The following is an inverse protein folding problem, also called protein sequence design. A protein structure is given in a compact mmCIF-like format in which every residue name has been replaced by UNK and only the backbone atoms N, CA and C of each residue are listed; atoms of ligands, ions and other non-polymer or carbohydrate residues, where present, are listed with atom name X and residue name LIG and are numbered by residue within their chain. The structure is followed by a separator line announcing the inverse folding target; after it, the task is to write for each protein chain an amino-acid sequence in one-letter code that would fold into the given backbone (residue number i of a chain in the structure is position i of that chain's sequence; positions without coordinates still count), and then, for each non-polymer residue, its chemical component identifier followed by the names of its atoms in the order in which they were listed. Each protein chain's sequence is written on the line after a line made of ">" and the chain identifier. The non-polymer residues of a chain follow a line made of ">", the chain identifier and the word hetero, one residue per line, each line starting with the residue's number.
data_IF_879503392328
#
_entry.id   IF_879503392328
#
_cell.length_a   1.000
_cell.length_b   1.000
_cell.length_c   1.000
_cell.angle_alpha   90.00
_cell.angle_beta   90.00
_cell.angle_gamma   90.00
#
_symmetry.space_group_name_H-M   'P 1'
#
loop_
_entity.id
_entity.type
_entity.pdbx_description
1 polymer ?
#
# COMPACT_ATOMS: atom_id res chain seq x y z
N UNK A 1 -5.60 10.57 16.05
CA UNK A 1 -5.69 9.84 15.28
C UNK A 1 -3.88 9.00 14.79
N UNK A 2 -4.24 7.46 15.04
CA UNK A 2 -2.90 6.79 14.89
C UNK A 2 -2.76 6.76 13.58
N UNK A 3 -1.66 7.28 13.29
CA UNK A 3 -0.53 7.73 12.06
C UNK A 3 -0.87 6.42 10.97
N UNK A 4 -1.12 5.79 10.04
CA UNK A 4 -1.56 5.02 9.10
C UNK A 4 0.29 4.31 9.07
N UNK A 5 1.41 4.99 9.14
CA UNK A 5 2.55 4.45 9.26
C UNK A 5 2.86 4.01 10.59
N UNK A 6 2.33 4.31 11.44
CA UNK A 6 2.66 3.04 12.69
C UNK A 6 1.77 1.80 12.92
N UNK A 7 0.26 1.73 11.73
CA UNK A 7 -0.76 0.75 11.72
C UNK A 7 0.24 0.09 10.86
N UNK A 8 0.70 0.41 9.86
CA UNK A 8 1.52 -0.38 8.95
C UNK A 8 2.78 -1.50 9.35
N UNK A 9 3.43 -0.27 10.74
CA UNK A 9 4.63 -0.50 11.32
C UNK A 9 3.73 -1.68 12.04
N UNK A 10 3.13 -1.44 12.74
CA UNK A 10 2.48 -2.83 13.93
C UNK A 10 2.41 -3.76 12.96
N UNK A 11 1.32 -3.79 12.22
CA UNK A 11 1.20 -4.81 11.14
C UNK A 11 2.26 -5.94 10.64
N UNK A 12 3.69 -5.24 10.28
CA UNK A 12 4.23 -5.79 9.63
C UNK A 12 5.16 -6.61 10.55
N UNK A 13 5.17 -5.78 11.53
CA UNK A 13 6.21 -6.22 12.51
C UNK A 13 5.43 -7.92 13.50
N UNK A 14 3.75 -7.70 13.64
CA UNK A 14 2.96 -8.79 13.81
C UNK A 14 3.27 -10.07 12.89
N UNK A 15 3.18 -9.71 11.86
CA UNK A 15 3.71 -10.86 10.82
C UNK A 15 4.69 -11.51 10.66
N UNK A 16 6.06 -10.58 11.00
CA UNK A 16 7.35 -11.33 11.16
C UNK A 16 8.07 -10.21 9.92
N UNK A 17 7.35 -9.66 9.78
CA UNK A 17 8.22 -8.57 8.23
C UNK A 17 8.99 -7.43 8.92
N UNK A 18 9.93 -7.19 8.26
CA UNK A 18 11.04 -6.06 8.25
C UNK A 18 10.55 -4.88 7.90
N UNK A 19 10.00 -3.72 8.85
CA UNK A 19 9.06 -2.38 8.40
C UNK A 19 9.93 -1.75 6.94
N UNK A 20 10.61 -1.73 7.21
CA UNK A 20 12.25 -0.96 6.36
C UNK A 20 11.83 -1.63 5.51
N UNK A 21 12.02 -2.83 4.63
CA UNK A 21 11.84 -3.67 3.80
C UNK A 21 10.70 -3.32 2.98
N UNK A 22 9.84 -2.32 3.53
CA UNK A 22 8.80 -1.95 2.78
C UNK A 22 8.67 -0.52 2.54
N UNK A 23 8.45 -0.09 1.54
CA UNK A 23 8.03 1.67 0.83
C UNK A 23 6.79 1.99 0.61
N UNK A 24 6.39 2.80 1.07
CA UNK A 24 5.18 3.50 0.56
C UNK A 24 5.15 4.57 0.39
N UNK A 25 4.38 4.66 -0.79
CA UNK A 25 4.22 5.74 -1.89
C UNK A 25 2.61 6.08 -1.96
N UNK A 26 2.22 7.71 -1.42
CA UNK A 26 1.24 7.85 -1.18
C UNK A 26 1.29 8.90 -2.60
N UNK A 27 0.80 8.29 -3.65
CA UNK A 27 0.66 9.07 -4.55
C UNK A 27 -1.01 9.54 -5.39
N UNK A 28 -1.75 10.82 -5.73
CA UNK A 28 -2.37 10.92 -6.39
C UNK A 28 -2.31 10.59 -7.33
N UNK A 29 -2.11 9.08 -8.36
CA UNK A 29 -2.06 8.66 -9.57
C UNK A 29 -3.03 9.19 -10.48
N UNK A 30 -2.22 9.88 -11.75
CA UNK A 30 -3.27 10.85 -12.49
C UNK A 30 -3.31 9.67 -13.34
N UNK A 31 -4.38 9.14 -13.70
CA UNK A 31 -4.69 8.25 -14.74
C UNK A 31 -5.08 9.17 -16.26
N UNK A 32 -4.16 8.76 -17.24
CA UNK A 32 -4.56 9.48 -18.50
C UNK A 32 -5.78 8.43 -19.20
N UNK A 33 -6.78 8.37 -19.00
CA UNK A 33 -7.93 7.83 -20.16
C UNK A 33 -8.25 8.52 -21.17
N UNK A 34 -8.41 8.16 -21.90
CA UNK A 34 -8.43 8.50 -23.62
C UNK A 34 -9.86 9.38 -23.74
N UNK A 35 -10.84 10.25 -22.26
CA UNK A 35 -12.09 10.41 -22.50
C UNK A 35 -11.86 11.46 -21.06
N UNK A 36 -10.58 11.16 -20.21
CA UNK A 36 -11.22 12.19 -18.63
C UNK A 36 -10.35 11.83 -18.12
N UNK A 37 -9.74 13.19 -17.74
CA UNK A 37 -8.43 13.16 -16.75
C UNK A 37 -8.89 13.20 -15.23
N UNK A 38 -9.15 11.78 -15.07
CA UNK A 38 -9.84 11.79 -13.31
C UNK A 38 -8.90 11.34 -12.79
N UNK A 39 -8.03 12.27 -12.03
CA UNK A 39 -7.37 12.25 -10.46
C UNK A 39 -7.43 10.52 -9.80
N UNK A 40 -7.22 9.26 -9.77
CA UNK A 40 -7.31 8.74 -8.84
C UNK A 40 -6.78 9.12 -7.61
N UNK A 41 -7.63 10.05 -6.92
CA UNK A 41 -7.39 10.74 -5.97
C UNK A 41 -7.65 9.47 -4.59
N UNK A 42 -6.41 9.72 -3.81
CA UNK A 42 -6.12 8.12 -2.77
C UNK A 42 -5.90 7.16 -3.32
N UNK A 43 -4.66 7.34 -3.58
CA UNK A 43 -3.91 5.60 -3.71
C UNK A 43 -2.77 5.51 -3.02
N UNK A 44 -2.47 4.52 -2.29
CA UNK A 44 -1.15 3.98 -1.86
C UNK A 44 -0.28 3.16 -2.35
N UNK A 45 0.42 3.28 -2.81
CA UNK A 45 1.39 2.42 -3.48
C UNK A 45 2.54 1.50 -2.73
N UNK A 46 2.50 0.29 -2.36
CA UNK A 46 3.46 -0.53 -1.29
C UNK A 46 4.61 -1.41 -2.31
N UNK A 47 5.85 -0.62 -2.30
CA UNK A 47 6.70 -1.50 -2.45
C UNK A 47 7.55 -2.90 -1.28
N UNK A 48 8.01 -3.39 -2.13
CA UNK A 48 8.47 -4.72 -0.86
C UNK A 48 10.12 -4.11 -1.38
N UNK A 49 11.21 -3.51 -0.86
CA UNK A 49 12.77 -3.68 -1.25
C UNK A 49 13.02 -4.96 -1.59
N UNK A 50 13.48 -6.09 -1.32
CA UNK A 50 13.98 -6.91 -1.03
C UNK A 50 13.41 -7.77 -2.39
N UNK A 51 12.50 -7.78 -2.99
CA UNK A 51 11.70 -8.90 -3.75
C UNK A 51 11.63 -7.65 -5.16
N UNK A 52 11.16 -6.20 -5.08
CA UNK A 52 10.97 -5.00 -5.94
C UNK A 52 9.54 -5.17 -6.37
N UNK A 53 8.75 -6.09 -5.66
CA UNK A 53 7.40 -6.48 -5.87
C UNK A 53 6.76 -5.02 -5.55
N UNK A 54 5.47 -4.38 -5.78
CA UNK A 54 4.58 -3.58 -5.71
C UNK A 54 3.62 -3.74 -5.95
N UNK A 55 2.80 -3.36 -5.00
CA UNK A 55 1.14 -2.77 -5.11
C UNK A 55 0.27 -1.64 -5.15
N UNK A 56 -0.36 -1.30 -5.78
CA UNK A 56 -1.37 0.18 -5.86
C UNK A 56 -2.82 -0.46 -5.13
N UNK A 57 -3.27 0.35 -3.52
CA UNK A 57 -4.41 0.13 -3.33
C UNK A 57 -5.07 1.52 -3.20
N UNK A 58 -6.32 1.24 -3.29
CA UNK A 58 -7.52 2.39 -3.37
C UNK A 58 -7.75 2.91 -2.09
N UNK A 59 -7.03 4.34 -1.70
CA UNK A 59 -7.08 4.64 0.08
C UNK A 59 -8.30 5.74 -0.06
N UNK A 60 -9.30 5.91 -1.09
CA UNK A 60 -10.18 6.54 -0.94
C UNK A 60 -10.77 6.92 0.62
N UNK A 61 -10.69 5.90 1.62
CA UNK A 61 -11.79 6.65 2.23
C UNK A 61 -11.09 6.12 3.96
N UNK A 62 -10.26 5.47 3.97
CA UNK A 62 -9.70 4.60 5.35
C UNK A 62 -8.41 4.08 4.92
N UNK A 63 -7.93 3.21 6.44
CA UNK A 63 -7.24 2.32 6.70
C UNK A 63 -7.32 0.82 6.53
N UNK A 64 -8.87 0.60 5.58
CA UNK A 64 -9.26 -0.55 4.87
C UNK A 64 -8.34 -1.56 3.70
N UNK A 65 -7.21 -0.44 3.12
CA UNK A 65 -6.45 -1.15 2.26
C UNK A 65 -5.57 -1.78 3.12
N UNK A 66 -5.09 -1.72 4.56
CA UNK A 66 -4.12 -2.75 5.37
C UNK A 66 -4.86 -3.49 5.19
N UNK A 67 -5.90 -4.12 5.31
CA UNK A 67 -6.71 -5.71 5.32
C UNK A 67 -6.51 -6.22 3.88
N UNK A 68 -6.49 -5.64 2.28
CA UNK A 68 -6.38 -6.02 1.46
C UNK A 68 -4.44 -6.26 1.71
N UNK A 69 -3.91 -5.58 2.06
CA UNK A 69 -2.23 -5.58 2.27
C UNK A 69 -1.84 -6.90 2.84
N UNK A 70 -2.50 -6.65 4.02
CA UNK A 70 -2.08 -7.81 5.11
C UNK A 70 -2.49 -9.50 4.72
N UNK A 71 -3.76 -9.42 3.93
CA UNK A 71 -4.22 -10.63 3.00
C UNK A 71 -3.02 -10.65 1.48
N UNK A 72 -2.54 -9.73 1.21
CA UNK A 72 -1.55 -10.12 -0.13
C UNK A 72 -0.17 -10.30 0.32
N UNK A 73 -0.05 -9.79 1.38
CA UNK A 73 1.41 -10.27 2.54
C UNK A 73 1.31 -11.86 2.67
N UNK A 74 0.00 -12.38 3.32
CA UNK A 74 -0.12 -13.94 3.73
C UNK A 74 0.43 -14.65 2.41
N UNK A 75 -0.40 -14.24 1.10
CA UNK A 75 -0.70 -14.75 -0.14
C UNK A 75 0.80 -14.84 -0.60
N UNK A 76 1.69 -14.42 -0.22
CA UNK A 76 3.32 -14.27 -1.21
C UNK A 76 2.80 -13.19 -2.74
N UNK A 77 2.34 -11.99 -2.44
CA UNK A 77 2.10 -11.19 -3.60
C UNK A 77 3.53 -10.82 -3.42
N UNK A 78 3.91 -10.57 -2.33
CA UNK A 78 5.38 -9.73 -2.27
C UNK A 78 6.57 -10.76 -2.12
N UNK A 79 6.21 -12.01 -2.25
CA UNK A 79 7.45 -13.27 -2.32
C UNK A 79 8.09 -13.28 -3.77
#
# INVERSE_FOLDING_TARGET
>A
MKDIQEELKDLLNNLGFIPDDFKINDNNLIQWGTQSVQPLKDVTTITRLSTKKSKTYKSKYSSAWLVDFENDLKNGVFN
#
